data_IF_570870319230
#
_entry.id   IF_570870319230
#
_cell.length_a   1.000
_cell.length_b   1.000
_cell.length_c   1.000
_cell.angle_alpha   90.00
_cell.angle_beta   90.00
_cell.angle_gamma   90.00
#
_symmetry.space_group_name_H-M   'P 1'
#
loop_
_entity.id
_entity.type
_entity.pdbx_description
1 polymer ?
#
# COMPACT_ATOMS: atom_id res chain seq x y z
N UNK A 1 0.94 -17.70 -29.13
CA UNK A 1 1.29 -16.36 -29.64
C UNK A 1 2.23 -15.66 -28.28
N UNK A 2 2.77 -14.68 -29.00
CA UNK A 2 3.91 -14.14 -28.66
C UNK A 2 4.00 -12.73 -28.59
N UNK A 3 3.96 -11.97 -27.47
CA UNK A 3 3.94 -10.37 -27.44
C UNK A 3 5.60 -9.62 -27.89
N UNK A 4 5.51 -8.63 -28.39
CA UNK A 4 7.08 -7.72 -28.20
C UNK A 4 7.31 -6.86 -27.16
N UNK A 5 8.10 -7.35 -26.13
CA UNK A 5 8.16 -6.86 -24.78
C UNK A 5 10.04 -5.95 -24.99
N UNK A 6 9.14 -4.59 -24.81
CA UNK A 6 10.86 -4.12 -24.74
C UNK A 6 10.99 -3.14 -23.68
N UNK A 7 12.01 -2.66 -22.94
CA UNK A 7 12.41 -2.40 -21.96
C UNK A 7 12.41 -1.19 -22.05
N UNK A 8 11.98 -0.11 -21.56
CA UNK A 8 12.41 1.50 -21.64
C UNK A 8 12.75 1.96 -20.66
N UNK A 9 12.72 1.47 -19.37
CA UNK A 9 13.14 1.98 -18.07
C UNK A 9 13.53 0.89 -17.13
N UNK A 10 14.04 1.23 -15.98
CA UNK A 10 14.29 -0.12 -14.82
C UNK A 10 12.84 -0.48 -14.61
N UNK A 11 11.69 0.33 -14.69
CA UNK A 11 10.52 -0.64 -14.20
C UNK A 11 9.38 -0.18 -15.28
N UNK A 12 9.98 0.28 -16.63
CA UNK A 12 8.98 0.31 -17.60
C UNK A 12 9.13 -0.58 -19.02
N UNK A 13 7.76 -1.05 -19.10
CA UNK A 13 8.54 -1.89 -20.18
C UNK A 13 6.90 -1.55 -21.18
N UNK A 14 7.42 -1.65 -22.68
CA UNK A 14 6.33 -1.37 -23.41
C UNK A 14 5.73 -2.42 -23.96
N UNK A 15 4.80 -3.06 -24.12
CA UNK A 15 4.25 -4.37 -25.13
C UNK A 15 3.60 -3.83 -26.21
N UNK A 16 4.45 -4.50 -27.22
CA UNK A 16 3.32 -3.77 -28.29
C UNK A 16 2.70 -4.30 -28.86
N UNK A 17 1.37 -4.40 -29.13
CA UNK A 17 0.35 -5.14 -30.74
C UNK A 17 -0.77 -4.10 -30.87
N UNK A 18 -0.97 -4.31 -32.12
CA UNK A 18 -1.23 -3.74 -33.17
C UNK A 18 -2.54 -2.49 -32.60
N UNK A 19 -3.44 -3.09 -31.44
CA UNK A 19 -4.13 -1.93 -31.20
C UNK A 19 -4.27 -2.15 -29.22
N UNK A 20 -3.85 -1.05 -28.93
CA UNK A 20 -4.28 0.10 -27.39
C UNK A 20 -2.69 -0.76 -26.89
N UNK A 21 -1.98 0.44 -26.96
CA UNK A 21 -1.06 0.58 -25.54
C UNK A 21 -1.58 1.35 -24.23
N UNK A 22 -1.68 1.07 -23.24
CA UNK A 22 -2.03 1.83 -22.08
C UNK A 22 -1.57 1.37 -21.20
N UNK A 23 -0.62 2.85 -20.63
CA UNK A 23 0.38 2.53 -19.48
C UNK A 23 -0.75 2.54 -17.92
N UNK A 24 -0.73 1.72 -17.43
CA UNK A 24 -1.48 1.15 -16.17
C UNK A 24 -0.30 1.43 -15.03
N UNK A 25 -0.51 2.26 -14.02
CA UNK A 25 0.06 2.33 -12.72
C UNK A 25 0.05 0.77 -11.91
N UNK A 26 0.98 0.17 -11.00
CA UNK A 26 1.16 -0.91 -10.49
C UNK A 26 -0.56 -0.69 -9.33
N UNK A 27 -1.33 0.36 -9.06
CA UNK A 27 -2.09 0.51 -8.35
C UNK A 27 -3.45 0.55 -9.39
N UNK A 28 -3.39 0.96 -10.26
CA UNK A 28 -4.25 1.00 -11.68
C UNK A 28 -4.95 -0.67 -11.80
N UNK A 29 -3.61 -1.39 -12.32
CA UNK A 29 -3.68 -2.49 -12.68
C UNK A 29 -3.96 -3.29 -10.93
N UNK A 30 -3.93 -3.15 -10.06
CA UNK A 30 -4.34 -3.34 -8.80
C UNK A 30 -5.91 -3.14 -8.49
N UNK A 31 -6.53 -2.37 -8.88
CA UNK A 31 -7.80 -1.27 -8.94
C UNK A 31 -8.86 -2.07 -9.87
N UNK A 32 -8.01 -2.42 -11.35
CA UNK A 32 -8.67 -3.13 -12.22
C UNK A 32 -9.12 -4.31 -12.20
N UNK A 33 -8.07 -5.09 -11.46
CA UNK A 33 -8.20 -6.78 -11.10
C UNK A 33 -9.36 -6.67 -9.82
N UNK A 34 -8.92 -5.51 -8.93
CA UNK A 34 -10.41 -5.98 -7.87
C UNK A 34 -11.62 -5.36 -8.24
N UNK A 35 -11.73 -4.49 -9.57
CA UNK A 35 -13.32 -4.25 -10.07
C UNK A 35 -13.47 -5.47 -10.80
N UNK A 36 -12.66 -6.29 -11.77
CA UNK A 36 -12.80 -7.22 -12.52
C UNK A 36 -13.13 -8.10 -11.55
N UNK A 37 -12.56 -8.89 -10.65
CA UNK A 37 -13.09 -9.44 -9.33
C UNK A 37 -14.08 -9.45 -8.88
N UNK A 38 -14.85 -8.26 -8.67
CA UNK A 38 -16.02 -7.85 -8.12
C UNK A 38 -16.96 -8.30 -9.22
N UNK A 39 -16.53 -7.83 -10.11
CA UNK A 39 -17.80 -7.75 -11.59
C UNK A 39 -17.64 -9.36 -12.15
N UNK A 40 -17.07 -10.19 -11.82
CA UNK A 40 -16.71 -11.76 -12.13
C UNK A 40 -17.34 -12.49 -11.06
N UNK A 41 -18.07 -12.33 -10.42
CA UNK A 41 -18.26 -12.89 -8.59
C UNK A 41 -17.55 -13.89 -8.09
N UNK A 42 -16.16 -14.09 -8.46
CA UNK A 42 -14.86 -14.52 -8.06
C UNK A 42 -14.89 -14.54 -6.35
N UNK A 43 -15.14 -13.27 -5.96
CA UNK A 43 -15.46 -13.12 -4.70
C UNK A 43 -16.23 -13.83 -3.81
N UNK A 44 -15.80 -15.01 -3.91
CA UNK A 44 -17.20 -15.61 -2.45
C UNK A 44 -17.59 -14.04 -1.56
N UNK A 45 -18.67 -14.45 -0.90
CA UNK A 45 -18.89 -13.48 0.14
C UNK A 45 -18.06 -13.24 1.09
N UNK A 46 -17.86 -12.09 1.54
CA UNK A 46 -16.73 -11.80 2.65
C UNK A 46 -16.31 -12.54 3.80
N UNK A 47 -16.75 -13.61 3.94
CA UNK A 47 -16.13 -15.08 4.59
C UNK A 47 -15.63 -15.80 4.29
N UNK A 48 -14.72 -15.63 2.94
CA UNK A 48 -13.54 -16.61 2.50
C UNK A 48 -12.54 -15.98 2.04
N UNK A 49 -11.84 -15.18 2.26
CA UNK A 49 -10.75 -14.78 2.06
C UNK A 49 -10.95 -12.81 1.73
N UNK A 50 -10.02 -12.35 2.75
CA UNK A 50 -9.83 -11.20 1.95
C UNK A 50 -9.05 -10.50 0.74
N UNK A 51 -9.44 -9.54 0.18
CA UNK A 51 -8.90 -9.14 -1.34
C UNK A 51 -7.42 -9.30 -1.29
N UNK A 52 -6.87 -10.03 -2.21
CA UNK A 52 -5.36 -10.58 -2.94
C UNK A 52 -4.59 -9.15 -2.43
N UNK A 53 -4.91 -7.91 -2.82
CA UNK A 53 -4.51 -7.02 -2.61
C UNK A 53 -4.04 -6.43 -1.12
N UNK A 54 -4.85 -6.55 -0.16
CA UNK A 54 -4.57 -6.71 1.36
C UNK A 54 -3.31 -7.27 1.39
N UNK A 55 -3.24 -8.59 0.85
CA UNK A 55 -1.92 -9.14 1.52
C UNK A 55 -0.55 -8.52 0.82
N UNK A 56 -0.41 -8.09 -0.15
CA UNK A 56 0.15 -7.47 -1.02
C UNK A 56 0.72 -6.39 -0.29
N UNK A 57 -0.17 -5.54 -0.19
CA UNK A 57 -0.02 -4.14 0.39
C UNK A 57 0.24 -4.12 2.21
N UNK A 58 0.08 -4.98 2.80
CA UNK A 58 0.44 -5.54 4.34
C UNK A 58 1.87 -5.85 4.31
N UNK A 59 2.12 -6.63 3.41
CA UNK A 59 3.68 -7.35 3.15
C UNK A 59 5.23 -6.19 3.10
N UNK A 60 4.46 -4.94 1.54
CA UNK A 60 4.56 -4.04 1.59
C UNK A 60 4.82 -2.94 2.73
N UNK A 61 4.04 -2.68 3.86
CA UNK A 61 4.31 -2.00 5.03
C UNK A 61 5.13 -2.91 5.70
N UNK A 62 4.83 -3.79 6.19
CA UNK A 62 6.04 -5.27 6.85
C UNK A 62 7.23 -4.47 6.45
N UNK A 63 7.78 -4.48 5.03
CA UNK A 63 9.04 -4.36 4.26
C UNK A 63 9.42 -2.85 5.09
N UNK A 64 8.53 -2.03 4.70
CA UNK A 64 8.81 -0.40 5.67
C UNK A 64 9.51 -0.68 7.11
N UNK A 65 9.01 -1.71 7.94
CA UNK A 65 9.31 -1.49 9.33
C UNK A 65 10.66 -1.68 9.25
N UNK A 66 11.26 -2.26 8.22
CA UNK A 66 12.95 -2.53 7.89
C UNK A 66 13.46 -1.01 8.26
N UNK A 67 13.42 -0.16 7.73
CA UNK A 67 13.62 1.44 7.55
C UNK A 67 14.18 1.66 8.73
N UNK A 68 14.91 2.64 9.33
CA UNK A 68 15.37 3.03 10.37
C UNK A 68 14.30 3.99 11.00
N UNK A 69 14.32 3.74 12.68
CA UNK A 69 13.33 4.31 13.42
C UNK A 69 13.48 5.76 13.05
N UNK A 70 14.09 7.06 12.25
CA UNK A 70 14.17 8.01 12.12
C UNK A 70 13.35 8.26 10.41
N UNK A 71 13.89 7.64 9.65
CA UNK A 71 12.95 7.88 8.91
C UNK A 71 11.20 7.33 8.65
N UNK A 72 10.80 6.00 9.30
CA UNK A 72 9.85 5.53 9.88
C UNK A 72 9.08 6.92 10.48
N UNK A 73 9.45 7.19 11.69
CA UNK A 73 8.84 8.17 12.29
C UNK A 73 8.44 9.38 11.66
N UNK A 74 9.13 10.24 10.79
CA UNK A 74 9.28 11.21 9.57
C UNK A 74 7.97 10.42 8.40
N UNK A 75 8.05 9.64 7.63
CA UNK A 75 6.65 8.77 6.79
C UNK A 75 5.69 9.29 8.00
N UNK A 76 5.54 8.52 9.02
CA UNK A 76 4.20 8.45 10.14
C UNK A 76 4.08 9.83 10.78
N UNK A 77 4.94 11.30 10.39
CA UNK A 77 4.21 12.66 11.45
C UNK A 77 4.18 13.32 9.92
N UNK A 78 4.41 12.87 8.83
CA UNK A 78 4.16 13.65 7.52
C UNK A 78 2.79 12.89 6.89
N UNK A 79 2.28 11.78 6.70
CA UNK A 79 1.03 11.44 6.40
C UNK A 79 0.18 11.94 7.47
N UNK A 80 -0.74 12.10 6.77
CA UNK A 80 -2.23 12.75 7.41
C UNK A 80 -2.74 12.14 8.40
N UNK A 81 -3.34 12.25 9.30
CA UNK A 81 -4.44 11.59 10.65
C UNK A 81 -4.88 10.69 9.98
N UNK A 82 -6.06 11.23 8.89
CA UNK A 82 -7.09 10.46 8.46
C UNK A 82 -6.44 9.44 7.27
N UNK A 83 -5.75 9.47 6.87
CA UNK A 83 -4.65 8.37 5.49
C UNK A 83 -4.19 7.24 7.06
N UNK A 84 -3.47 7.77 7.99
CA UNK A 84 -3.26 6.57 8.88
C UNK A 84 -4.21 5.77 9.62
N UNK A 85 -5.42 6.67 9.91
CA UNK A 85 -6.33 6.13 10.32
C UNK A 85 -6.79 5.30 9.36
N UNK A 86 -7.16 5.07 8.26
CA UNK A 86 -7.17 3.97 7.45
C UNK A 86 -6.27 3.28 6.94
N UNK A 87 -5.11 3.71 6.79
CA UNK A 87 -3.87 2.33 7.00
C UNK A 87 -4.04 1.55 8.17
N UNK A 88 -4.04 1.94 8.99
CA UNK A 88 -3.77 1.13 10.82
C UNK A 88 -5.17 0.05 10.45
N UNK A 89 -6.46 1.07 10.17
CA UNK A 89 -7.66 -0.29 10.46
C UNK A 89 -6.93 -1.06 9.18
N UNK A 90 -6.47 -1.13 8.14
CA UNK A 90 -6.20 -2.29 7.57
C UNK A 90 -5.47 -3.47 8.09
N UNK A 91 -4.77 -3.19 9.08
CA UNK A 91 -3.92 -3.85 10.05
C UNK A 91 -4.14 -3.87 11.13
N UNK A 92 -5.32 -3.95 11.66
CA UNK A 92 -5.87 -3.67 13.36
C UNK A 92 -5.51 -5.52 13.61
N UNK A 93 -5.50 -5.08 14.99
CA UNK A 93 -5.08 -6.21 15.74
C UNK A 93 -4.12 -7.14 15.96
N UNK A 94 -3.10 -6.66 14.52
CA UNK A 94 -2.08 -7.15 14.45
C UNK A 94 -0.78 -6.91 15.44
N UNK A 95 0.29 -7.77 14.91
CA UNK A 95 1.89 -7.36 14.97
C UNK A 95 2.34 -6.53 14.63
N UNK A 96 1.66 -6.10 13.15
CA UNK A 96 2.38 -5.13 12.40
C UNK A 96 1.61 -3.47 12.74
N UNK A 97 0.36 -3.37 13.09
CA UNK A 97 -0.49 -2.49 13.92
C UNK A 97 0.43 -1.74 15.30
N UNK A 98 0.60 -2.47 15.84
CA UNK A 98 1.43 -2.48 17.26
C UNK A 98 2.98 -1.50 16.59
N UNK A 99 3.37 -2.10 15.62
CA UNK A 99 5.12 -1.91 15.01
C UNK A 99 4.37 -0.45 14.68
N UNK A 100 3.98 -0.09 13.99
CA UNK A 100 3.34 0.72 12.87
C UNK A 100 3.19 1.98 14.28
N UNK A 101 2.99 1.81 15.07
CA UNK A 101 1.62 2.51 16.20
C UNK A 101 3.37 3.06 17.48
N UNK A 102 4.17 2.81 17.33
CA UNK A 102 5.55 3.19 17.67
C UNK A 102 6.04 3.87 17.27
N UNK A 103 5.96 3.99 16.16
CA UNK A 103 6.68 5.40 15.36
C UNK A 103 5.13 6.52 15.27
N UNK A 104 4.21 6.29 15.84
CA UNK A 104 3.77 8.03 15.75
C UNK A 104 4.15 8.50 17.40
N UNK A 105 3.52 9.80 17.47
CA UNK A 105 3.83 10.36 18.41
C UNK A 105 1.91 9.97 19.68
N UNK A 106 2.47 9.94 20.92
CA UNK A 106 1.67 10.04 21.53
C UNK A 106 -0.01 10.96 21.24
N UNK A 107 0.45 11.95 21.33
CA UNK A 107 -0.87 12.48 20.77
C UNK A 107 -1.28 12.13 19.64
N UNK A 108 -0.47 12.04 18.31
CA UNK A 108 -1.12 11.38 17.20
C UNK A 108 -1.91 9.94 17.16
N UNK A 109 -1.18 9.11 17.95
CA UNK A 109 -1.85 7.99 18.26
C UNK A 109 -3.11 7.86 19.32
N UNK A 110 -3.23 9.00 20.23
CA UNK A 110 -4.42 8.98 21.02
C UNK A 110 -5.41 10.11 20.38
N UNK A 111 -5.30 10.34 18.75
CA UNK A 111 -6.32 11.15 18.34
C UNK A 111 -6.70 10.13 17.35
N UNK A 112 -5.98 8.99 16.58
CA UNK A 112 -6.39 7.89 16.42
C UNK A 112 -7.25 6.81 16.90
N UNK A 113 -6.78 6.29 18.06
CA UNK A 113 -7.80 5.30 18.70
C UNK A 113 -9.06 5.85 19.36
N UNK A 114 -8.93 7.09 19.32
CA UNK A 114 -10.41 7.92 19.50
C UNK A 114 -11.28 8.50 18.27
N UNK A 115 -10.57 7.69 17.31
CA UNK A 115 -11.31 8.00 15.82
C UNK A 115 -12.27 7.31 15.83
N UNK A 116 -14.12 7.84 15.53
CA UNK A 116 -15.03 6.63 15.29
C UNK A 116 -14.57 5.40 14.63
N UNK A 117 -13.87 6.07 13.03
CA UNK A 117 -13.95 4.84 11.90
C UNK A 117 -12.43 3.67 12.48
N UNK A 118 -11.75 4.17 13.42
CA UNK A 118 -10.82 3.29 13.81
C UNK A 118 -10.91 2.03 13.99
N UNK A 119 -12.39 1.45 14.73
CA UNK A 119 -12.96 0.50 15.71
C UNK A 119 -13.63 -0.42 13.85
N UNK A 120 -14.12 0.60 13.26
CA UNK A 120 -14.89 -0.32 11.85
C UNK A 120 -14.17 -0.63 11.09
N UNK A 121 -14.12 -1.87 10.10
CA UNK A 121 -14.22 -2.39 9.26
C UNK A 121 -13.93 -1.46 7.90
N UNK A 122 -12.75 -1.54 7.29
CA UNK A 122 -12.47 -0.72 6.37
C UNK A 122 -12.73 -1.74 5.09
N UNK A 123 -13.85 -0.93 3.66
CA UNK A 123 -14.41 -1.37 3.14
C UNK A 123 -12.80 -1.37 1.80
N UNK A 124 -13.00 -2.52 0.91
CA UNK A 124 -11.74 -2.65 0.14
C UNK A 124 -11.51 -1.35 -1.00
N UNK A 125 -12.41 -0.85 -1.09
CA UNK A 125 -11.92 0.49 -2.12
C UNK A 125 -11.61 1.83 -1.51
N UNK A 126 -11.97 2.09 0.01
CA UNK A 126 -11.45 2.80 0.86
C UNK A 126 -9.87 2.53 1.21
N UNK A 127 -9.67 1.21 1.40
CA UNK A 127 -8.35 0.53 2.01
C UNK A 127 -7.06 0.82 0.34
N UNK A 128 -7.38 0.26 -0.32
CA UNK A 128 -6.89 0.39 -2.22
C UNK A 128 -6.57 1.68 -1.87
N UNK A 129 -7.33 2.78 -2.14
CA UNK A 129 -7.18 4.45 -1.90
C UNK A 129 -6.51 4.98 -1.15
N UNK A 130 -6.79 4.43 0.13
CA UNK A 130 -5.54 4.85 1.48
C UNK A 130 -4.43 4.48 1.26
N UNK A 131 -4.37 2.44 0.65
CA UNK A 131 -2.54 2.19 0.46
C UNK A 131 -2.13 3.11 -0.83
N UNK A 132 -2.76 3.14 -1.70
CA UNK A 132 -2.32 4.22 -2.86
C UNK A 132 -2.34 5.53 -2.54
N UNK A 133 -2.44 6.43 -1.64
CA UNK A 133 -2.32 7.74 -1.01
C UNK A 133 -0.89 7.67 0.05
N UNK A 134 -0.85 6.31 0.64
CA UNK A 134 0.89 6.25 1.46
C UNK A 134 1.86 5.80 0.90
N UNK A 135 1.44 5.01 -0.10
CA UNK A 135 2.65 4.87 -0.90
C UNK A 135 3.21 5.73 -1.64
N UNK A 136 2.13 6.61 -2.48
CA UNK A 136 2.65 7.45 -3.16
C UNK A 136 3.56 8.60 -1.99
N UNK A 137 3.01 8.89 -1.02
CA UNK A 137 3.87 9.59 0.02
C UNK A 137 5.37 8.56 0.49
N UNK A 138 5.34 7.91 0.32
CA UNK A 138 6.49 7.23 0.70
C UNK A 138 7.15 7.04 -0.93
N UNK A 139 7.11 7.26 -2.20
CA UNK A 139 7.95 7.37 -3.10
C UNK A 139 8.02 8.42 -3.32
N UNK A 140 7.44 9.59 -3.07
CA UNK A 140 7.96 11.17 -2.79
C UNK A 140 8.86 11.10 -2.17
N UNK A 141 8.75 10.83 -0.44
CA UNK A 141 9.96 10.71 0.33
C UNK A 141 11.16 10.01 -0.02
N UNK A 142 11.43 9.20 -0.93
CA UNK A 142 12.18 8.20 -1.53
C UNK A 142 13.30 9.23 -2.45
N UNK A 143 12.27 9.83 -3.36
CA UNK A 143 12.56 10.51 -4.82
C UNK A 143 12.98 12.03 -4.15
N UNK A 144 12.82 12.92 -2.86
CA UNK A 144 13.46 13.21 -2.33
C UNK A 144 14.48 12.88 -1.41
N UNK A 145 14.99 12.02 -1.60
CA UNK A 145 15.75 11.96 -0.25
C UNK A 145 15.77 11.30 0.94
N UNK A 146 14.65 12.07 1.72
CA UNK A 146 14.38 12.08 2.65
C UNK A 146 14.15 10.75 3.26
N UNK A 147 14.08 9.61 2.98
CA UNK A 147 13.94 8.36 3.51
C UNK A 147 14.76 7.18 2.58
N UNK A 148 15.19 6.51 2.98
CA UNK A 148 16.02 5.39 2.27
C UNK A 148 15.26 4.00 2.67
N UNK A 149 15.10 3.20 1.50
CA UNK A 149 14.25 1.90 2.18
C UNK A 149 15.80 0.68 2.31
N UNK A 150 15.80 0.38 3.35
CA UNK A 150 16.40 -0.72 3.92
C UNK A 150 16.44 -2.19 3.55
N UNK A 151 16.88 -2.97 2.66
CA UNK A 151 16.73 -4.45 2.22
C UNK A 151 17.37 -5.25 3.53
N UNK A 152 16.79 -5.62 4.48
CA UNK A 152 17.81 -6.72 5.11
C UNK A 152 17.86 -8.06 4.53
N UNK A 153 17.43 -8.16 3.51
CA UNK A 153 17.85 -9.81 2.77
C UNK A 153 17.96 -9.78 1.70
N UNK A 154 18.39 -7.94 1.15
CA UNK A 154 18.57 -8.57 -0.48
C UNK A 154 17.15 -8.59 -1.77
N UNK A 155 16.01 -9.15 -1.01
CA UNK A 155 14.92 -9.55 -1.80
C UNK A 155 14.72 -8.24 -2.72
N UNK A 156 14.77 -6.75 -2.62
CA UNK A 156 14.41 -5.71 -3.18
C UNK A 156 14.61 -5.42 -4.78
N UNK A 157 15.37 -6.35 -5.30
CA UNK A 157 15.75 -6.49 -6.59
C UNK A 157 15.05 -7.92 -7.12
#
# INVERSE_FOLDING_TARGET
MSFNVRKVGEHHFRLEKEFFSTQLDLVDSVRLMSKLDEQLGMNPPLSQGQPNFLALYRKLLLVLTHMDQRSMQHLMHLASRDLLVNILRTVKASKLENRLMTYITKRNRQAIESDVLYDQQIKPGDALQAYSDFFALVEQLIDEGQITLVDPNGDYY
#
